data_IF_430427750945
#
_entry.id   IF_430427750945
#
_cell.length_a   1.000
_cell.length_b   1.000
_cell.length_c   1.000
_cell.angle_alpha   90.00
_cell.angle_beta   90.00
_cell.angle_gamma   90.00
#
_symmetry.space_group_name_H-M   'P 1'
#
loop_
_entity.id
_entity.type
_entity.pdbx_description
1 polymer ?
#
# COMPACT_ATOMS: atom_id res chain seq x y z
N UNK A 1 17.27 14.73 26.13
CA UNK A 1 15.76 13.72 25.94
C UNK A 1 16.26 12.56 24.78
N UNK A 2 16.58 11.45 24.65
CA UNK A 2 16.60 10.64 23.51
C UNK A 2 15.37 10.09 23.08
N UNK A 3 14.72 9.57 24.35
CA UNK A 3 13.31 8.91 23.71
C UNK A 3 12.53 9.47 23.19
N UNK A 4 11.87 10.63 23.67
CA UNK A 4 11.08 11.45 23.24
C UNK A 4 10.83 11.17 21.20
N UNK A 5 11.79 11.95 20.97
CA UNK A 5 11.90 11.90 19.52
C UNK A 5 11.94 10.28 19.13
N UNK A 6 12.18 9.56 19.50
CA UNK A 6 11.57 8.05 19.12
C UNK A 6 10.22 7.47 19.26
N UNK A 7 10.35 8.26 20.51
CA UNK A 7 8.45 7.75 20.80
C UNK A 7 7.24 8.36 19.28
N UNK A 8 7.92 9.80 18.87
CA UNK A 8 7.10 10.58 17.71
C UNK A 8 7.50 10.23 16.83
N UNK A 9 8.38 9.27 16.39
CA UNK A 9 8.88 8.65 15.32
C UNK A 9 8.00 7.35 15.08
N UNK A 10 7.55 6.50 16.53
CA UNK A 10 6.94 5.21 16.30
C UNK A 10 5.18 5.69 15.99
N UNK A 11 4.84 6.51 16.95
CA UNK A 11 3.40 7.31 16.79
C UNK A 11 3.08 7.69 15.03
N UNK A 12 4.29 8.64 14.57
CA UNK A 12 4.02 9.27 13.30
C UNK A 12 3.55 7.58 12.61
N UNK A 13 4.59 6.57 12.55
CA UNK A 13 4.50 5.44 11.47
C UNK A 13 3.25 4.89 12.08
N UNK A 14 2.54 4.84 13.21
CA UNK A 14 1.38 4.25 12.98
C UNK A 14 0.23 4.68 13.10
N UNK A 15 0.50 6.29 13.00
CA UNK A 15 -0.40 6.83 12.09
C UNK A 15 -0.57 6.97 11.05
N UNK A 16 0.64 7.02 9.90
CA UNK A 16 0.90 6.44 8.22
C UNK A 16 0.18 5.34 8.38
N UNK A 17 0.74 4.42 8.71
CA UNK A 17 -0.23 2.92 8.87
C UNK A 17 -1.52 2.89 8.40
N UNK A 18 -2.16 3.33 9.43
CA UNK A 18 -4.00 3.42 9.71
C UNK A 18 -4.34 4.58 8.22
N UNK A 19 -3.81 5.51 8.24
CA UNK A 19 -3.98 6.40 6.85
C UNK A 19 -3.59 4.92 5.61
N UNK A 20 -2.35 4.90 5.29
CA UNK A 20 -2.38 3.76 4.19
C UNK A 20 -3.68 2.30 4.23
N UNK A 21 -3.79 1.85 5.36
CA UNK A 21 -4.95 0.68 5.24
C UNK A 21 -6.16 1.09 5.00
N UNK A 22 -6.78 2.63 5.56
CA UNK A 22 -7.75 3.35 5.01
C UNK A 22 -7.81 3.69 3.43
N UNK A 23 -6.83 4.20 3.37
CA UNK A 23 -6.39 4.97 1.59
C UNK A 23 -6.44 2.82 0.91
N UNK A 24 -6.31 2.32 0.89
CA UNK A 24 -5.84 0.65 0.49
C UNK A 24 -7.49 -0.22 0.34
N UNK A 25 -8.07 -0.20 1.47
CA UNK A 25 -9.37 -0.06 1.53
C UNK A 25 -10.37 0.56 0.62
N UNK A 26 -10.20 1.90 0.30
CA UNK A 26 -10.94 3.11 -0.64
C UNK A 26 -10.32 2.35 -1.75
N UNK A 27 -9.33 1.93 -2.15
CA UNK A 27 -8.76 1.44 -3.64
C UNK A 27 -9.40 0.25 -3.75
N UNK A 28 -9.28 -0.42 -3.11
CA UNK A 28 -9.87 -1.84 -3.24
C UNK A 28 -11.52 -1.34 -3.55
N UNK A 29 -12.01 -0.64 -3.03
CA UNK A 29 -13.47 -0.71 -3.08
C UNK A 29 -13.55 0.05 -4.86
N UNK A 30 -12.67 0.74 -4.93
CA UNK A 30 -12.93 0.91 -6.58
C UNK A 30 -13.66 -0.22 -7.27
N UNK A 31 -14.06 0.68 -8.57
CA UNK A 31 -14.56 -0.04 -9.93
C UNK A 31 -13.11 -0.13 -10.92
N UNK A 32 -12.42 0.75 -10.89
CA UNK A 32 -11.25 1.13 -11.92
C UNK A 32 -10.49 2.23 -11.10
N UNK A 33 -9.05 1.92 -11.62
CA UNK A 33 -8.09 2.60 -10.77
C UNK A 33 -8.19 4.49 -11.71
N UNK A 34 -7.81 5.28 -11.22
CA UNK A 34 -7.27 6.29 -12.31
C UNK A 34 -5.71 6.64 -11.89
N UNK A 35 -4.97 7.33 -12.98
CA UNK A 35 -3.57 7.90 -12.84
C UNK A 35 -3.63 8.67 -11.20
N UNK A 36 -3.71 9.01 -10.63
CA UNK A 36 -3.85 9.69 -9.84
C UNK A 36 -3.92 8.68 -8.55
N UNK A 37 -4.78 7.64 -8.31
CA UNK A 37 -5.20 7.02 -7.22
C UNK A 37 -3.85 6.05 -7.53
N UNK A 38 -3.16 5.91 -8.86
CA UNK A 38 -1.71 5.09 -8.92
C UNK A 38 -0.45 6.14 -8.47
N UNK A 39 -0.75 6.95 -8.99
CA UNK A 39 0.74 8.25 -8.07
C UNK A 39 0.41 8.33 -6.70
N UNK A 40 -0.82 8.25 -6.35
CA UNK A 40 -1.33 8.26 -4.71
C UNK A 40 -0.32 7.12 -4.12
N UNK A 41 -0.85 6.15 -4.74
CA UNK A 41 -0.73 4.64 -4.10
C UNK A 41 1.41 4.71 -4.22
N UNK A 42 1.62 4.90 -5.21
CA UNK A 42 2.96 5.08 -5.37
C UNK A 42 3.96 5.68 -4.47
N UNK A 43 3.50 7.18 -3.79
CA UNK A 43 3.68 7.95 -3.20
C UNK A 43 4.10 7.34 -1.66
N UNK A 44 2.76 6.83 -0.81
CA UNK A 44 2.30 5.83 -0.08
C UNK A 44 3.39 4.47 -0.29
N UNK A 45 4.01 4.00 -0.83
CA UNK A 45 5.05 3.09 -0.93
C UNK A 45 5.86 3.40 -1.20
N UNK A 46 6.45 4.64 -1.49
CA UNK A 46 7.49 5.67 -1.03
C UNK A 46 7.61 6.25 0.33
N UNK A 47 7.02 6.73 1.30
CA UNK A 47 6.51 6.84 2.08
C UNK A 47 7.11 5.91 3.42
N UNK A 48 6.22 4.56 3.24
CA UNK A 48 6.69 3.43 3.72
C UNK A 48 7.76 2.99 3.83
N UNK A 49 8.91 3.22 2.92
CA UNK A 49 10.08 2.69 2.51
C UNK A 49 11.00 3.73 3.27
N UNK A 50 11.07 4.81 3.25
CA UNK A 50 10.80 5.61 4.71
C UNK A 50 10.87 5.22 6.11
N UNK A 51 9.47 5.33 6.62
CA UNK A 51 9.51 4.95 8.02
C UNK A 51 9.97 3.50 8.16
N UNK A 52 10.02 2.77 7.44
CA UNK A 52 10.75 1.46 7.13
C UNK A 52 12.28 1.54 7.67
N UNK A 53 12.83 2.23 7.18
CA UNK A 53 14.18 2.70 7.25
C UNK A 53 14.11 3.85 8.62
N UNK A 54 13.75 4.37 9.13
CA UNK A 54 13.42 5.07 10.20
C UNK A 54 13.37 3.97 11.33
N UNK A 55 12.29 3.06 11.41
CA UNK A 55 12.14 1.83 12.43
C UNK A 55 13.15 0.63 12.46
N UNK A 56 14.35 0.65 11.40
CA UNK A 56 15.48 -0.16 11.11
C UNK A 56 16.76 0.74 12.05
N UNK A 57 16.53 1.45 12.09
CA UNK A 57 17.69 2.13 12.78
C UNK A 57 17.49 3.30 14.02
N UNK A 58 15.83 2.42 14.60
CA UNK A 58 15.54 3.06 15.87
C UNK A 58 16.83 1.81 17.07
N UNK A 59 17.24 2.56 17.83
CA UNK A 59 17.42 2.01 19.24
C UNK A 59 16.20 1.12 19.84
N UNK A 60 16.34 -0.11 19.59
CA UNK A 60 14.77 -0.66 19.91
C UNK A 60 15.18 -0.62 21.68
N UNK A 61 13.92 -0.46 22.77
CA UNK A 61 13.81 -0.39 24.25
C UNK A 61 12.61 -1.32 24.29
N UNK A 62 12.28 -1.79 25.76
CA UNK A 62 11.90 -2.41 26.45
C UNK A 62 10.60 -1.81 26.52
N UNK A 63 10.22 -0.66 26.38
CA UNK A 63 8.93 0.39 26.45
C UNK A 63 8.42 0.93 24.86
N UNK A 64 9.66 0.21 23.99
CA UNK A 64 8.60 0.43 22.73
C UNK A 64 7.87 -0.96 22.40
N UNK A 65 8.13 -1.92 23.49
CA UNK A 65 7.25 -3.50 22.84
C UNK A 65 5.64 -3.12 22.57
N UNK A 66 5.14 -2.74 23.30
CA UNK A 66 3.42 -2.11 23.23
C UNK A 66 3.33 -1.00 21.73
N UNK A 67 4.34 -0.37 21.14
CA UNK A 67 4.06 0.15 19.97
C UNK A 67 4.62 -0.93 18.72
N UNK A 68 4.90 -1.69 18.90
CA UNK A 68 6.00 -2.78 17.85
C UNK A 68 4.72 -3.79 17.91
N UNK A 69 3.84 -4.16 19.23
CA UNK A 69 2.49 -4.92 18.63
C UNK A 69 1.25 -4.25 17.97
N UNK A 70 1.46 -2.84 18.16
CA UNK A 70 0.35 -2.28 17.03
C UNK A 70 0.90 -2.22 15.62
N UNK A 71 2.25 -1.89 15.29
CA UNK A 71 2.79 -1.97 14.48
C UNK A 71 2.77 -3.35 13.46
N UNK A 72 3.22 -4.73 14.23
CA UNK A 72 3.07 -5.88 13.41
C UNK A 72 1.72 -6.16 13.23
N UNK A 73 0.86 -5.76 13.86
CA UNK A 73 -0.80 -6.02 13.55
C UNK A 73 -1.07 -5.44 12.43
N UNK A 74 -0.74 -4.29 12.47
CA UNK A 74 -1.27 -3.09 11.04
C UNK A 74 -0.63 -3.37 9.73
N UNK A 75 1.37 -3.76 10.15
CA UNK A 75 1.62 -4.23 8.82
C UNK A 75 1.12 -5.50 8.46
N UNK A 76 0.58 -6.59 9.40
CA UNK A 76 -0.05 -7.71 8.56
C UNK A 76 -1.47 -7.31 8.20
N UNK A 77 -1.97 -6.09 8.52
CA UNK A 77 -3.34 -5.52 7.78
C UNK A 77 -3.05 -4.91 6.77
N UNK A 78 -1.95 -4.19 6.61
CA UNK A 78 -1.65 -3.32 5.16
C UNK A 78 -1.16 -4.55 4.42
N UNK A 79 -0.60 -5.71 4.61
CA UNK A 79 0.28 -6.60 3.51
C UNK A 79 -1.22 -7.21 2.89
N UNK A 80 -2.26 -8.03 3.69
CA UNK A 80 -3.16 -8.06 3.45
C UNK A 80 -3.75 -7.46 2.13
N UNK A 81 -4.32 -6.31 2.69
CA UNK A 81 -4.45 -5.12 1.59
C UNK A 81 -3.58 -4.98 0.02
N UNK A 82 -2.68 -5.13 0.64
CA UNK A 82 -1.73 -4.16 -0.31
C UNK A 82 -1.73 -6.03 -1.54
N UNK A 83 -1.65 -7.09 -1.30
CA UNK A 83 -1.96 -8.29 -1.80
C UNK A 83 -3.46 -8.62 -2.58
N UNK A 84 -4.63 -8.09 -1.85
CA UNK A 84 -5.39 -7.90 -2.48
C UNK A 84 -5.94 -6.77 -3.74
N UNK A 85 -4.84 -5.84 -3.55
CA UNK A 85 -5.08 -4.96 -4.23
C UNK A 85 -4.17 -5.78 -5.86
N UNK A 86 -3.01 -6.08 -5.52
CA UNK A 86 -2.16 -6.92 -6.47
C UNK A 86 -3.33 -7.38 -7.40
N UNK A 87 -3.81 -8.32 -6.75
CA UNK A 87 -4.49 -9.61 -7.27
C UNK A 87 -5.70 -8.89 -8.27
N UNK A 88 -6.66 -7.41 -7.59
CA UNK A 88 -7.27 -6.60 -8.29
C UNK A 88 -6.72 -6.08 -9.84
N UNK A 89 -5.58 -5.36 -9.26
CA UNK A 89 -4.64 -4.78 -10.42
C UNK A 89 -4.51 -5.78 -11.45
N UNK A 90 -3.99 -7.05 -11.47
CA UNK A 90 -3.57 -8.14 -12.04
C UNK A 90 -5.34 -8.58 -13.19
N UNK A 91 -5.93 -8.86 -12.60
CA UNK A 91 -7.18 -9.36 -12.47
C UNK A 91 -7.99 -7.84 -14.20
N UNK A 92 -7.57 -6.67 -13.54
CA UNK A 92 -8.09 -5.35 -14.54
C UNK A 92 -6.98 -5.50 -15.88
N UNK A 93 -5.69 -5.66 -15.95
CA UNK A 93 -4.80 -5.92 -16.47
C UNK A 93 -4.88 -7.16 -17.28
N UNK A 94 -5.37 -8.51 -16.78
CA UNK A 94 -6.00 -9.24 -17.67
C UNK A 94 -7.08 -9.44 -18.57
N UNK A 95 -7.65 -8.08 -18.22
CA UNK A 95 -9.17 -7.81 -18.19
C UNK A 95 -9.37 -6.99 -20.22
N UNK A 96 -8.06 -5.91 -19.73
CA UNK A 96 -7.97 -4.94 -20.81
C UNK A 96 -7.20 -5.80 -21.82
N UNK A 97 -6.07 -6.40 -21.54
CA UNK A 97 -5.35 -7.60 -22.46
C UNK A 97 -6.36 -8.36 -23.21
N UNK A 98 -7.57 -8.93 -22.74
CA UNK A 98 -8.23 -9.86 -23.51
C UNK A 98 -9.53 -8.63 -24.64
N UNK A 99 -9.97 -7.84 -23.63
CA UNK A 99 -10.56 -7.04 -24.83
C UNK A 99 -9.73 -6.39 -25.73
N UNK A 100 -8.62 -5.99 -25.68
CA UNK A 100 -7.47 -5.43 -26.53
C UNK A 100 -7.20 -6.75 -27.80
N UNK A 101 -7.35 -8.15 -27.45
CA UNK A 101 -6.84 -8.96 -28.32
C UNK A 101 -8.57 -9.06 -29.17
N UNK A 102 -9.60 -8.99 -28.51
CA UNK A 102 -10.55 -9.15 -28.93
C UNK A 102 -10.80 -7.62 -29.78
N UNK A 103 -10.86 -6.91 -29.88
CA UNK A 103 -10.77 -5.68 -30.71
C UNK A 103 -9.66 -6.20 -32.26
N UNK A 104 -8.63 -6.45 -31.79
CA UNK A 104 -7.77 -6.74 -32.92
C UNK A 104 -8.48 -7.36 -33.94
N UNK A 105 -8.81 -8.70 -33.22
CA UNK A 105 -9.39 -9.88 -33.91
C UNK A 105 -10.65 -9.36 -34.72
N UNK A 106 -11.54 -8.31 -33.85
CA UNK A 106 -12.49 -7.80 -34.82
C UNK A 106 -11.76 -6.73 -35.99
N UNK A 107 -11.40 -6.00 -35.87
CA UNK A 107 -10.55 -5.14 -37.11
C UNK A 107 -10.26 -5.99 -38.01
N UNK A 108 -9.36 -7.43 -37.74
CA UNK A 108 -8.96 -8.42 -39.09
C UNK A 108 -9.83 -9.45 -39.79
N UNK A 109 -11.26 -9.13 -39.06
CA UNK A 109 -12.53 -9.82 -39.89
C UNK A 109 -13.29 -9.11 -40.45
N UNK A 110 -13.02 -7.66 -41.12
CA UNK A 110 -13.80 -6.74 -41.89
C UNK A 110 -13.23 -6.72 -42.91
N UNK A 111 -12.40 -7.44 -43.95
CA UNK A 111 -11.64 -7.39 -45.30
C UNK A 111 -12.35 -8.78 -45.58
#
# INVERSE_FOLDING_TARGET
>A
MKNFKDVQNLEAFISFQKEEASFLERLLGQRQFSTKDLEALNAFLYERRKYSAILRNLPWQREFIDYLEVILKQEEKSRELLLALRDKISSYIKEFSQKSKAFKNYSSFQI
#
